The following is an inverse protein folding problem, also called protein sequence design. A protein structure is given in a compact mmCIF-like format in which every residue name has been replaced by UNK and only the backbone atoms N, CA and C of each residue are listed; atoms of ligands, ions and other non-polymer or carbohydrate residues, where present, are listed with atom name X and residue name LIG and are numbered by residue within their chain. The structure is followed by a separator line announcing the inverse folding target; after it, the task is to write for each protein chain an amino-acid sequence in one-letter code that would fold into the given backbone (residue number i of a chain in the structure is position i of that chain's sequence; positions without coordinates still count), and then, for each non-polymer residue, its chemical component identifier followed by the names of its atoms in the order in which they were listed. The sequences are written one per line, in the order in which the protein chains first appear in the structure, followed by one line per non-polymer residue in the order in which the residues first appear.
data_IF_646870526879
#
_entry.id   IF_646870526879
#
_cell.length_a   1.000
_cell.length_b   1.000
_cell.length_c   1.000
_cell.angle_alpha   90.00
_cell.angle_beta   90.00
_cell.angle_gamma   90.00
#
_symmetry.space_group_name_H-M   'P 1'
#
loop_
_entity.id
_entity.type
_entity.pdbx_description
1 polymer ?
#
# COMPACT_ATOMS: atom_id res chain seq x y z
N UNK A 1 -0.30 -4.85 -4.12
CA UNK A 1 -0.53 -5.75 -3.43
C UNK A 1 -0.83 -7.16 -3.68
N UNK A 2 0.08 -7.99 -3.05
CA UNK A 2 0.36 -9.58 -3.54
C UNK A 2 -0.98 -10.48 -3.05
N UNK A 3 -0.90 -10.40 -1.67
CA UNK A 3 -1.53 -11.53 -1.18
C UNK A 3 -2.78 -10.91 -0.18
N UNK A 4 -2.69 -9.63 0.45
CA UNK A 4 -3.43 -8.46 0.52
C UNK A 4 -4.08 -8.80 2.84
N UNK A 5 -2.86 -9.87 3.17
CA UNK A 5 -2.76 -10.32 4.25
C UNK A 5 -1.51 -9.62 4.57
N UNK A 6 -1.40 -9.30 6.12
CA UNK A 6 -0.05 -9.00 7.17
C UNK A 6 1.02 -9.86 6.42
N UNK A 7 2.60 -9.48 6.10
CA UNK A 7 3.30 -10.68 6.15
C UNK A 7 3.90 -11.19 7.29
N UNK A 8 3.77 -10.44 8.76
CA UNK A 8 3.70 -10.97 9.99
C UNK A 8 2.74 -11.26 10.65
N UNK A 9 1.54 -10.94 9.95
CA UNK A 9 0.42 -10.47 11.09
C UNK A 9 0.03 -11.70 11.53
N UNK A 10 -0.52 -12.00 12.93
CA UNK A 10 -1.23 -12.73 13.37
C UNK A 10 -2.76 -11.99 13.74
N UNK A 11 -3.72 -12.54 13.53
CA UNK A 11 -5.40 -12.21 14.02
C UNK A 11 -5.14 -11.95 15.56
N UNK A 12 -4.38 -12.83 16.02
CA UNK A 12 -4.42 -12.97 17.80
C UNK A 12 -3.08 -12.99 18.51
N UNK A 13 -2.35 -12.83 18.06
CA UNK A 13 -0.80 -12.92 18.79
C UNK A 13 0.28 -11.62 18.63
N UNK A 14 -0.07 -10.33 18.92
CA UNK A 14 0.74 -9.66 18.65
C UNK A 14 1.99 -9.62 18.85
N UNK A 15 2.55 -10.21 20.34
CA UNK A 15 3.70 -10.53 20.42
C UNK A 15 4.24 -11.43 19.65
N UNK A 16 3.47 -12.45 18.88
CA UNK A 16 4.39 -13.40 18.46
C UNK A 16 4.60 -12.60 16.78
N UNK A 17 3.58 -11.78 16.61
CA UNK A 17 4.27 -10.73 15.30
C UNK A 17 5.29 -9.79 15.58
N UNK A 18 5.50 -9.46 16.56
CA UNK A 18 6.79 -8.58 17.11
C UNK A 18 8.14 -9.99 16.83
N UNK A 19 8.04 -10.63 17.61
CA UNK A 19 8.74 -11.75 17.55
C UNK A 19 9.02 -12.04 16.33
N UNK A 20 8.50 -12.56 15.07
CA UNK A 20 8.43 -12.66 14.14
C UNK A 20 9.50 -11.59 13.10
N UNK A 21 8.93 -10.89 13.32
CA UNK A 21 9.63 -9.45 12.84
C UNK A 21 10.87 -9.23 13.04
N UNK A 22 11.36 -9.20 14.46
CA UNK A 22 12.49 -8.98 15.34
C UNK A 22 13.42 -10.15 14.38
N UNK A 23 12.62 -12.37 14.11
CA UNK A 23 13.70 -12.99 13.49
C UNK A 23 13.69 -12.54 12.30
N UNK A 24 13.23 -11.65 11.79
CA UNK A 24 12.89 -11.70 10.40
C UNK A 24 12.28 -13.40 9.76
N UNK A 25 11.51 -13.78 10.46
CA UNK A 25 10.64 -15.11 10.17
C UNK A 25 9.62 -14.54 9.36
N UNK A 26 9.58 -15.01 7.95
CA UNK A 26 9.03 -14.47 7.02
C UNK A 26 8.34 -15.72 5.81
N UNK A 27 6.84 -16.44 6.19
CA UNK A 27 6.71 -17.04 5.11
C UNK A 27 5.70 -16.49 3.59
N UNK A 28 6.83 -17.10 2.68
CA UNK A 28 6.15 -16.45 1.73
C UNK A 28 5.32 -17.78 0.41
N UNK A 29 4.06 -17.30 0.44
CA UNK A 29 3.70 -18.04 -0.69
C UNK A 29 4.46 -18.62 -1.66
N UNK A 30 4.26 -20.28 -2.24
CA UNK A 30 4.57 -20.72 -3.19
C UNK A 30 3.99 -20.20 -4.55
N UNK A 31 2.74 -19.47 -4.76
CA UNK A 31 2.12 -19.08 -5.95
C UNK A 31 3.12 -17.69 -6.03
N UNK A 32 4.07 -17.29 -5.81
CA UNK A 32 4.89 -15.99 -5.87
C UNK A 32 6.00 -16.16 -7.14
N UNK A 33 6.16 -15.09 -7.48
CA UNK A 33 7.19 -15.17 -8.37
C UNK A 33 8.89 -15.36 -8.13
N UNK A 34 9.71 -15.88 -8.45
CA UNK A 34 10.54 -15.09 -8.35
C UNK A 34 11.57 -13.93 -7.79
N UNK A 35 10.95 -13.26 -8.28
CA UNK A 35 11.57 -11.44 -8.58
C UNK A 35 10.63 -11.31 -7.29
N UNK A 36 9.30 -11.68 -6.89
CA UNK A 36 8.74 -10.90 -6.07
C UNK A 36 8.97 -11.90 -4.44
N UNK A 37 9.49 -12.89 -4.33
CA UNK A 37 10.18 -13.38 -3.32
C UNK A 37 11.45 -12.80 -3.18
N UNK A 38 12.47 -12.63 -4.13
CA UNK A 38 13.98 -11.75 -3.77
C UNK A 38 13.65 -10.23 -3.70
N UNK A 39 12.64 -9.56 -4.19
CA UNK A 39 11.99 -7.96 -3.95
C UNK A 39 11.46 -7.97 -1.97
N UNK A 40 10.26 -8.69 -1.89
CA UNK A 40 10.25 -9.35 -0.63
C UNK A 40 11.27 -9.24 0.62
N UNK A 41 11.84 -10.38 0.46
CA UNK A 41 12.80 -10.97 1.20
C UNK A 41 14.03 -9.77 1.71
N UNK A 42 14.27 -9.07 0.42
CA UNK A 42 15.72 -8.16 0.52
C UNK A 42 15.07 -6.42 1.23
N UNK A 43 13.94 -6.81 1.28
CA UNK A 43 12.96 -5.17 1.92
C UNK A 43 13.22 -5.49 3.19
N UNK A 44 12.19 -6.77 3.55
CA UNK A 44 11.94 -6.98 4.55
C UNK A 44 13.59 -7.78 5.33
N UNK A 45 14.77 -7.53 5.31
CA UNK A 45 15.81 -7.58 5.72
C UNK A 45 15.94 -7.19 7.16
N UNK A 46 16.48 -7.72 8.11
CA UNK A 46 16.55 -7.76 9.30
C UNK A 46 17.57 -6.30 9.36
N UNK A 47 18.82 -6.59 8.61
CA UNK A 47 19.28 -5.64 8.83
C UNK A 47 19.41 -4.53 8.00
N UNK A 48 19.29 -3.38 8.98
CA UNK A 48 19.11 -2.01 7.95
C UNK A 48 20.09 -2.11 7.02
N UNK A 49 21.23 -2.33 7.24
CA UNK A 49 22.27 -1.47 6.45
C UNK A 49 22.82 -2.77 5.31
N UNK A 50 22.22 -3.80 5.37
CA UNK A 50 22.03 -5.03 4.12
C UNK A 50 20.35 -4.76 3.48
N UNK A 51 19.31 -4.23 4.25
CA UNK A 51 18.37 -3.68 3.67
C UNK A 51 18.37 -3.27 2.12
N UNK A 52 17.71 -3.82 1.35
CA UNK A 52 17.32 -3.19 -0.42
C UNK A 52 16.42 -2.23 -0.08
N UNK A 53 17.65 -0.90 -0.60
CA UNK A 53 17.21 0.95 -0.92
C UNK A 53 18.34 1.68 0.48
N UNK A 54 19.00 0.53 0.97
CA UNK A 54 19.91 1.35 2.65
C UNK A 54 21.07 2.24 1.35
N UNK A 55 21.46 1.11 0.50
CA UNK A 55 22.66 2.77 -0.55
C UNK A 55 22.00 3.30 -1.33
N UNK A 56 20.81 3.86 -1.09
CA UNK A 56 19.54 4.77 -1.98
C UNK A 56 18.95 3.95 -2.96
N UNK A 57 17.75 4.56 -3.24
CA UNK A 57 16.63 4.27 -3.95
C UNK A 57 16.95 3.79 -5.49
N UNK A 58 17.92 3.87 -6.31
CA UNK A 58 18.13 3.29 -7.60
C UNK A 58 18.38 2.01 -7.33
N UNK A 59 18.78 1.19 -6.32
CA UNK A 59 18.99 -0.17 -5.73
C UNK A 59 17.62 -0.71 -6.03
N UNK A 60 16.59 0.14 -5.77
CA UNK A 60 15.23 -0.49 -5.21
C UNK A 60 14.46 -0.21 -6.80
N UNK A 61 14.74 0.79 -7.79
CA UNK A 61 14.26 0.66 -9.15
C UNK A 61 14.68 0.23 -10.09
N UNK A 62 16.18 -0.21 -10.01
CA UNK A 62 16.64 -1.30 -10.78
C UNK A 62 16.46 -2.77 -10.61
N UNK A 63 15.74 -2.92 -9.34
CA UNK A 63 15.40 -4.75 -9.06
C UNK A 63 14.61 -5.43 -10.31
N UNK A 64 14.74 -6.70 -10.46
CA UNK A 64 14.11 -7.45 -11.92
C UNK A 64 12.50 -7.29 -11.67
N UNK A 65 12.03 -7.00 -10.42
CA UNK A 65 10.94 -7.24 -10.25
C UNK A 65 10.15 -5.97 -10.87
N UNK A 66 10.72 -4.96 -10.56
CA UNK A 66 10.46 -3.50 -11.38
C UNK A 66 10.85 -3.66 -12.64
N UNK A 67 11.58 -4.88 -13.58
CA UNK A 67 12.37 -4.79 -15.49
C UNK A 67 10.92 -3.93 -16.00
N UNK A 68 11.36 -3.34 -17.03
CA UNK A 68 10.24 -2.43 -17.98
C UNK A 68 9.70 -1.53 -17.22
N UNK A 69 10.08 -1.03 -16.09
CA UNK A 69 9.05 0.64 -15.48
C UNK A 69 9.58 1.76 -16.06
N UNK A 70 9.01 2.45 -16.95
CA UNK A 70 9.16 3.96 -16.87
C UNK A 70 9.12 4.47 -15.76
N UNK A 71 9.92 4.53 -15.07
CA UNK A 71 9.33 5.43 -13.87
C UNK A 71 9.89 7.31 -14.12
N UNK A 72 10.31 7.75 -15.55
CA UNK A 72 10.38 8.88 -15.71
C UNK A 72 8.41 9.24 -16.23
N UNK A 73 8.15 8.38 -17.13
CA UNK A 73 6.84 8.64 -17.84
C UNK A 73 5.15 8.18 -16.34
N UNK A 74 5.73 7.06 -15.49
CA UNK A 74 5.07 7.29 -14.13
C UNK A 74 5.17 8.34 -13.60
N UNK A 75 6.22 9.35 -13.32
CA UNK A 75 6.20 10.33 -12.73
C UNK A 75 5.28 11.86 -13.53
N UNK A 76 5.46 11.96 -14.51
CA UNK A 76 4.81 12.61 -15.70
C UNK A 76 3.49 11.97 -15.81
N UNK A 77 2.66 11.17 -15.03
CA UNK A 77 1.68 10.39 -15.47
C UNK A 77 1.18 10.38 -16.57
N UNK A 78 2.17 9.83 -17.68
CA UNK A 78 2.27 9.09 -19.03
C UNK A 78 2.13 7.70 -19.22
N UNK A 79 2.14 7.25 -18.37
CA UNK A 79 1.91 5.87 -17.82
C UNK A 79 0.13 5.44 -17.92
N UNK A 80 -0.75 4.83 -18.58
CA UNK A 80 -1.95 4.55 -18.03
C UNK A 80 -1.93 3.75 -17.36
N UNK A 81 -3.02 3.47 -16.24
CA UNK A 81 -3.24 2.70 -15.23
C UNK A 81 -3.71 1.32 -16.33
N UNK A 82 -3.71 0.09 -15.41
CA UNK A 82 -4.37 -1.28 -15.66
C UNK A 82 -5.36 -1.19 -16.39
N UNK A 83 -5.94 -1.83 -17.36
CA UNK A 83 -7.18 -1.36 -17.82
C UNK A 83 -8.27 -2.42 -17.14
N UNK A 84 -8.19 -3.53 -15.87
CA UNK A 84 -8.16 -4.30 -15.44
C UNK A 84 -8.91 -3.40 -13.91
N UNK A 85 -8.23 -2.55 -13.70
CA UNK A 85 -8.54 -1.42 -12.38
C UNK A 85 -9.62 -0.42 -12.75
N UNK A 86 -9.72 -0.28 -14.12
CA UNK A 86 -10.50 0.87 -14.93
C UNK A 86 -11.81 0.12 -15.04
N UNK A 87 -12.18 -1.52 -15.33
CA UNK A 87 -12.98 -1.75 -16.05
C UNK A 87 -13.57 -2.00 -14.78
N UNK A 88 -13.30 -1.80 -13.49
CA UNK A 88 -13.82 -2.62 -11.89
C UNK A 88 -14.05 -0.91 -11.26
N UNK A 89 -13.43 -0.32 -11.37
CA UNK A 89 -14.32 0.83 -11.34
C UNK A 89 -15.26 1.12 -11.74
N UNK A 90 -15.09 1.50 -13.07
CA UNK A 90 -16.49 1.80 -14.26
C UNK A 90 -17.29 0.79 -13.40
N UNK A 91 -17.36 -0.78 -13.22
CA UNK A 91 -18.46 -1.33 -13.21
C UNK A 91 -18.98 -0.70 -11.48
N UNK A 92 -18.29 -0.66 -10.56
CA UNK A 92 -18.72 -0.34 -9.26
C UNK A 92 -19.40 1.33 -9.40
N UNK A 93 -18.90 2.08 -10.19
CA UNK A 93 -19.79 3.44 -10.48
C UNK A 93 -21.36 3.11 -11.32
N UNK A 94 -21.19 2.55 -11.58
CA UNK A 94 -22.32 2.15 -12.46
C UNK A 94 -23.03 1.42 -11.73
N UNK A 95 -22.83 0.75 -10.95
CA UNK A 95 -23.73 -0.03 -9.82
C UNK A 95 -24.56 0.61 -8.82
N UNK A 96 -23.37 1.92 -8.05
CA UNK A 96 -23.50 3.04 -7.16
C UNK A 96 -24.25 4.57 -7.60
N UNK A 97 -24.30 4.49 -8.95
CA UNK A 97 -24.87 5.46 -9.71
C UNK A 97 -26.03 5.91 -9.44
N UNK A 98 -27.00 5.42 -8.29
CA UNK A 98 -28.61 5.57 -8.00
C UNK A 98 -28.29 6.29 -6.39
N UNK A 99 -27.33 6.15 -6.12
CA UNK A 99 -27.36 6.77 -4.58
C UNK A 99 -26.27 8.41 -4.68
N UNK A 100 -25.96 8.63 -5.31
CA UNK A 100 -25.39 10.09 -5.92
C UNK A 100 -26.35 10.92 -5.86
N UNK A 101 -27.37 11.05 -5.94
CA UNK A 101 -28.53 11.62 -6.49
C UNK A 101 -29.16 12.38 -5.25
N UNK A 102 -29.13 11.46 -4.31
CA UNK A 102 -29.67 11.16 -3.02
C UNK A 102 -29.24 12.13 -1.90
N UNK A 103 -27.35 12.25 -1.70
CA UNK A 103 -26.38 12.74 -1.30
C UNK A 103 -26.20 14.49 -1.21
N UNK A 104 -27.06 14.60 -2.24
CA UNK A 104 -26.92 16.14 -2.67
C UNK A 104 -27.62 17.03 -2.20
N UNK A 105 -28.40 16.50 -1.23
CA UNK A 105 -29.63 17.11 -0.06
C UNK A 105 -28.54 16.75 1.09
N UNK A 106 -27.42 17.53 1.53
CA UNK A 106 -27.21 17.33 2.63
C UNK A 106 -27.36 19.21 3.55
N UNK A 107 -28.40 19.56 3.96
CA UNK A 107 -28.63 20.81 4.55
C UNK A 107 -27.15 21.49 4.61
N UNK A 108 -26.63 22.71 4.23
CA UNK A 108 -25.94 23.58 4.73
C UNK A 108 -25.61 23.55 6.41
N UNK A 109 -25.15 22.64 7.05
CA UNK A 109 -25.11 22.88 8.48
C UNK A 109 -23.82 23.81 8.74
N UNK A 110 -24.16 25.18 9.31
CA UNK A 110 -23.16 25.83 9.65
C UNK A 110 -21.80 25.71 10.04
N UNK A 111 -21.19 26.24 10.00
CA UNK A 111 -19.49 25.93 9.75
C UNK A 111 -18.99 26.67 11.36
N UNK A 112 -19.98 26.58 11.90
CA UNK A 112 -19.42 27.29 13.57
C UNK A 112 -20.10 25.90 14.37
N UNK A 113 -18.55 25.76 15.14
CA UNK A 113 -18.83 24.87 16.33
C UNK A 113 -18.05 23.51 15.92
N UNK A 114 -17.04 23.13 15.42
CA UNK A 114 -16.24 21.97 15.87
C UNK A 114 -15.74 22.31 16.62
N UNK A 115 -15.46 22.16 18.01
CA UNK A 115 -14.40 22.40 19.01
C UNK A 115 -13.47 21.14 18.68
N UNK A 116 -12.03 22.71 18.26
CA UNK A 116 -10.85 21.88 18.48
C UNK A 116 -10.88 21.27 19.78
N UNK A 117 -10.46 19.95 20.07
CA UNK A 117 -9.83 18.86 20.79
C UNK A 117 -8.61 19.40 21.21
N UNK A 118 -8.63 19.51 22.72
CA UNK A 118 -7.17 19.90 23.21
C UNK A 118 -6.08 19.31 23.18
N UNK A 119 -6.24 17.56 22.99
CA UNK A 119 -5.17 17.27 23.00
C UNK A 119 -4.31 17.41 21.57
N UNK A 120 -4.85 18.44 21.01
CA UNK A 120 -3.78 18.79 19.59
C UNK A 120 -2.70 19.90 19.71
N UNK A 121 -2.99 20.57 20.76
CA UNK A 121 -1.76 21.10 21.47
C UNK A 121 -0.34 21.47 21.92
N UNK A 122 -0.18 19.93 21.91
CA UNK A 122 0.91 19.44 22.57
C UNK A 122 2.30 18.23 21.88
N UNK A 123 1.44 18.57 20.53
CA UNK A 123 2.76 18.05 19.55
C UNK A 123 3.69 19.40 18.68
#
# INVERSE_FOLDING_TARGET
MLQGEMPFGSWRESELTFARIVKGQLTLPQHFSIEAVDLITKLLEVDESARLGSQGIDSVKAHPWFDGIDWKGLAERAVPAPHDIISRIKVHLDSHSVDIVTSTYSPVRDIEELNTPEWLEDW
#
